data_IF_076019962217
#
_entry.id   IF_076019962217
#
_cell.length_a   1.000
_cell.length_b   1.000
_cell.length_c   1.000
_cell.angle_alpha   90.00
_cell.angle_beta   90.00
_cell.angle_gamma   90.00
#
_symmetry.space_group_name_H-M   'P 1'
#
loop_
_entity.id
_entity.type
_entity.pdbx_description
1 polymer ?
#
# COMPACT_ATOMS: atom_id res chain seq x y z
N UNK A 1 -7.16 -18.37 -0.45
CA UNK A 1 -7.72 -17.10 0.38
C UNK A 1 -6.72 -15.93 0.46
N UNK A 2 -7.16 -14.70 -0.21
CA UNK A 2 -5.99 -13.73 -0.18
C UNK A 2 -5.57 -13.73 1.42
N UNK A 3 -4.23 -13.56 1.92
CA UNK A 3 -3.85 -13.57 3.05
C UNK A 3 -4.46 -12.38 3.95
N UNK A 4 -5.17 -11.43 3.37
CA UNK A 4 -5.12 -9.80 3.43
C UNK A 4 -3.95 -8.91 4.52
N UNK A 5 -2.78 -9.89 3.82
CA UNK A 5 -0.98 -9.17 4.67
C UNK A 5 -0.94 -7.86 3.79
N UNK A 6 -0.32 -7.07 4.49
CA UNK A 6 0.52 -5.72 4.03
C UNK A 6 1.97 -6.01 3.61
N UNK A 7 2.38 -5.84 2.43
CA UNK A 7 3.92 -6.18 2.04
C UNK A 7 4.78 -4.97 2.00
N UNK A 8 4.17 -3.63 1.81
CA UNK A 8 5.10 -2.44 1.99
C UNK A 8 4.23 -1.40 2.01
N UNK A 9 4.35 -0.14 2.73
CA UNK A 9 3.96 0.80 2.64
C UNK A 9 5.02 1.91 2.19
N UNK A 10 4.55 2.90 1.64
CA UNK A 10 5.43 3.73 1.30
C UNK A 10 5.12 5.22 1.02
N UNK A 11 5.48 6.45 1.52
CA UNK A 11 4.84 7.86 1.86
C UNK A 11 5.66 8.53 1.06
N UNK A 12 5.29 9.54 0.15
CA UNK A 12 5.62 10.45 -0.62
C UNK A 12 5.37 11.82 -0.86
N UNK A 13 5.35 12.89 -1.24
CA UNK A 13 4.96 14.03 -0.92
C UNK A 13 4.55 14.06 -2.97
N UNK A 14 5.34 13.51 -3.57
CA UNK A 14 4.27 14.10 -4.53
C UNK A 14 4.13 12.55 -5.53
N UNK A 15 2.95 12.58 -6.43
CA UNK A 15 2.36 11.60 -6.83
C UNK A 15 2.91 11.98 -8.33
N UNK A 16 3.90 10.43 -8.86
CA UNK A 16 4.58 10.86 -10.06
C UNK A 16 5.13 9.23 -10.24
N UNK A 17 5.38 9.13 -11.80
CA UNK A 17 5.99 7.76 -12.01
C UNK A 17 7.20 7.07 -11.42
N UNK A 18 8.36 8.05 -11.46
CA UNK A 18 9.21 7.77 -10.60
C UNK A 18 8.91 7.37 -9.09
N UNK A 19 8.26 7.76 -8.42
CA UNK A 19 7.51 7.23 -6.99
C UNK A 19 6.66 5.99 -7.32
N UNK A 20 6.10 5.95 -8.34
CA UNK A 20 5.06 4.71 -8.21
C UNK A 20 6.38 3.59 -8.93
N UNK A 21 7.21 3.89 -9.67
CA UNK A 21 8.24 2.57 -9.94
C UNK A 21 9.09 2.02 -8.52
N UNK A 22 9.49 3.51 -8.06
CA UNK A 22 10.49 2.85 -6.66
C UNK A 22 9.24 2.11 -5.79
N UNK A 23 8.00 2.78 -5.16
CA UNK A 23 7.25 1.72 -4.61
C UNK A 23 7.29 0.64 -4.90
N UNK A 24 6.84 0.21 -6.35
CA UNK A 24 6.58 -1.10 -6.56
C UNK A 24 8.16 -2.10 -7.25
N UNK A 25 8.71 -1.36 -7.13
CA UNK A 25 10.50 -2.15 -6.50
C UNK A 25 10.56 -2.50 -5.23
N UNK A 26 10.41 -1.83 -4.10
CA UNK A 26 10.01 -1.87 -3.11
C UNK A 26 8.93 -3.33 -2.53
N UNK A 27 7.80 -3.40 -3.71
CA UNK A 27 7.01 -4.36 -3.15
C UNK A 27 7.37 -5.91 -3.95
N UNK A 28 8.34 -5.98 -4.75
CA UNK A 28 8.47 -6.69 -6.14
C UNK A 28 10.25 -7.38 -5.31
N UNK A 29 11.09 -6.89 -4.16
CA UNK A 29 12.27 -7.32 -3.33
C UNK A 29 10.94 -8.38 -2.11
N UNK A 30 9.80 -8.30 -1.78
CA UNK A 30 9.78 -8.88 -1.18
C UNK A 30 8.58 -9.84 -1.85
N UNK A 31 8.43 -10.18 -2.80
CA UNK A 31 7.82 -11.11 -3.96
C UNK A 31 8.48 -12.18 -4.47
N UNK A 32 8.54 -13.27 -4.14
CA UNK A 32 9.59 -14.35 -5.06
C UNK A 32 9.20 -14.49 -6.56
N UNK A 33 7.81 -14.35 -6.80
CA UNK A 33 7.99 -13.64 -8.44
C UNK A 33 7.47 -12.65 -8.97
N UNK A 34 6.93 -12.43 -10.19
CA UNK A 34 6.13 -11.32 -10.79
C UNK A 34 4.94 -11.16 -10.43
N UNK A 35 4.10 -11.09 -9.14
CA UNK A 35 3.07 -11.02 -9.00
C UNK A 35 1.76 -9.90 -10.29
N UNK A 36 0.33 -10.52 -10.27
CA UNK A 36 -0.63 -9.91 -11.35
C UNK A 36 -0.59 -8.39 -9.85
N UNK A 37 -0.59 -7.61 -10.54
CA UNK A 37 -0.73 -6.52 -9.65
C UNK A 37 -2.58 -5.94 -9.94
N UNK A 38 -2.95 -5.56 -8.86
CA UNK A 38 -4.47 -5.03 -9.37
C UNK A 38 -4.64 -3.21 -8.71
N UNK A 39 -4.39 -2.54 -9.93
CA UNK A 39 -4.45 -0.95 -9.73
C UNK A 39 -5.88 -0.34 -9.94
N UNK A 40 -6.02 1.15 -9.25
CA UNK A 40 -6.88 1.88 -9.71
C UNK A 40 -6.51 2.51 -10.80
N UNK A 41 -7.37 3.62 -10.84
CA UNK A 41 -6.88 4.63 -12.05
C UNK A 41 -5.99 5.84 -11.88
N UNK A 42 -4.68 5.82 -11.00
CA UNK A 42 -3.75 6.48 -11.65
C UNK A 42 -3.31 5.82 -12.15
N UNK A 43 -2.39 6.97 -13.24
CA UNK A 43 -1.92 7.07 -14.47
C UNK A 43 -0.78 6.72 -14.51
N UNK A 44 -0.51 7.12 -13.16
CA UNK A 44 1.10 6.85 -12.80
C UNK A 44 2.01 5.49 -12.60
N UNK A 45 0.73 4.72 -12.38
CA UNK A 45 0.78 2.99 -12.21
C UNK A 45 1.32 2.46 -13.50
N UNK A 46 0.43 2.44 -14.20
CA UNK A 46 -0.06 1.94 -15.73
C UNK A 46 1.56 2.22 -16.28
N UNK A 47 2.10 3.60 -16.56
CA UNK A 47 2.95 3.99 -16.91
C UNK A 47 4.39 2.63 -16.34
N UNK A 48 4.41 2.78 -14.60
CA UNK A 48 5.68 2.37 -13.94
C UNK A 48 5.70 0.80 -14.29
N UNK A 49 4.35 -0.06 -14.67
CA UNK A 49 4.19 -1.31 -14.23
C UNK A 49 4.58 -1.88 -15.84
N UNK A 50 4.06 -1.16 -16.65
CA UNK A 50 4.64 -1.31 -18.37
C UNK A 50 5.63 -0.97 -18.33
N UNK A 51 6.43 -0.53 -17.77
CA UNK A 51 8.12 0.15 -17.58
C UNK A 51 8.89 -0.98 -17.12
N UNK A 52 8.03 -2.05 -15.73
CA UNK A 52 8.83 -3.04 -15.31
C UNK A 52 8.48 -4.52 -15.95
N UNK A 53 7.80 -4.09 -17.23
CA UNK A 53 7.26 -5.66 -17.52
C UNK A 53 6.03 -6.30 -16.44
N UNK A 54 5.63 -6.06 -15.76
CA UNK A 54 4.29 -6.60 -14.92
C UNK A 54 3.17 -6.80 -15.44
N UNK A 55 2.64 -7.73 -15.16
CA UNK A 55 1.08 -8.05 -15.73
C UNK A 55 0.61 -7.32 -14.80
N UNK A 56 -0.50 -6.37 -14.89
CA UNK A 56 -1.30 -5.63 -14.02
C UNK A 56 -2.74 -5.47 -14.96
N UNK A 57 -4.14 -5.86 -13.82
CA UNK A 57 -5.51 -5.58 -13.65
C UNK A 57 -5.82 -4.34 -13.24
N UNK A 58 -6.77 -3.88 -14.29
CA UNK A 58 -7.50 -2.19 -13.71
C UNK A 58 -9.06 -2.54 -13.45
N UNK A 59 -9.48 -2.33 -11.85
CA UNK A 59 -10.28 -2.86 -11.35
C UNK A 59 -11.23 -1.57 -11.03
N UNK A 60 -11.86 -1.50 -11.50
CA UNK A 60 -13.07 -0.35 -10.90
C UNK A 60 -14.12 -0.80 -9.58
N UNK A 61 -14.23 -2.09 -9.26
CA UNK A 61 -14.82 -2.61 -8.07
C UNK A 61 -14.59 -4.22 -7.87
N UNK A 62 -14.29 -4.84 -6.98
CA UNK A 62 -14.10 -5.68 -6.21
C UNK A 62 -12.77 -6.07 -5.85
N UNK A 63 -11.72 -6.35 -5.61
CA UNK A 63 -10.51 -6.38 -4.88
C UNK A 63 -10.06 -4.99 -3.98
N UNK A 64 -10.23 -3.97 -4.80
CA UNK A 64 -10.27 -2.41 -4.26
C UNK A 64 -10.91 -2.51 -2.72
N UNK A 65 -11.60 -3.12 -2.47
CA UNK A 65 -12.42 -3.36 -1.50
C UNK A 65 -11.87 -4.02 -0.28
N UNK A 66 -9.94 -4.55 -0.73
CA UNK A 66 -9.12 -4.75 0.69
C UNK A 66 -8.56 -3.71 0.81
N UNK A 67 -8.11 -2.78 -0.19
CA UNK A 67 -7.24 -1.46 -0.05
C UNK A 67 -8.59 -0.43 0.31
N UNK A 68 -9.28 -0.86 0.00
CA UNK A 68 -9.96 0.59 0.70
C UNK A 68 -10.43 -0.12 2.42
N UNK A 69 -10.67 -1.12 2.07
CA UNK A 69 -10.97 -1.51 4.18
C UNK A 69 -9.68 -0.98 4.91
N UNK A 70 -8.30 -1.09 4.11
CA UNK A 70 -7.42 -1.16 4.84
C UNK A 70 -7.00 0.10 5.06
N UNK A 71 -7.13 1.69 4.29
CA UNK A 71 -7.72 2.76 4.52
C UNK A 71 -8.51 2.97 5.38
N UNK A 72 -9.50 2.64 5.44
CA UNK A 72 -10.73 2.67 6.60
C UNK A 72 -10.32 2.67 7.62
N UNK A 73 -9.22 1.00 7.76
CA UNK A 73 -8.57 0.82 9.43
C UNK A 73 -7.80 1.54 9.82
N UNK A 74 -6.82 2.40 8.90
CA UNK A 74 -5.83 2.93 9.19
C UNK A 74 -6.50 4.66 9.39
N UNK A 75 -7.43 5.03 8.71
CA UNK A 75 -7.87 6.33 9.23
C UNK A 75 -9.25 6.12 10.75
N UNK A 76 -9.59 4.85 10.86
CA UNK A 76 -9.89 4.63 12.08
C UNK A 76 -8.59 4.56 13.26
N UNK A 77 -7.75 4.16 13.01
CA UNK A 77 -6.71 4.61 13.45
C UNK A 77 -6.18 5.57 14.24
N UNK A 78 -5.87 6.61 13.21
CA UNK A 78 -5.75 8.10 13.23
C UNK A 78 -6.47 8.22 13.74
N UNK A 79 -8.00 8.96 13.94
CA UNK A 79 -8.74 9.25 14.43
C UNK A 79 -8.86 9.04 16.15
N UNK A 80 -8.28 8.10 16.56
CA UNK A 80 -7.86 8.02 17.97
C UNK A 80 -6.57 8.55 18.19
N UNK A 81 -6.27 9.70 18.16
CA UNK A 81 -5.21 10.39 18.21
C UNK A 81 -5.72 11.53 17.68
N UNK A 82 -7.05 12.06 17.80
CA UNK A 82 -7.57 13.22 17.18
C UNK A 82 -6.92 13.27 15.55
N UNK A 83 -6.22 12.33 14.76
CA UNK A 83 -5.86 12.78 13.27
C UNK A 83 -4.46 13.51 13.71
N UNK A 84 -3.91 13.90 14.63
CA UNK A 84 -3.14 14.84 15.34
C UNK A 84 -1.57 13.86 14.71
N UNK A 85 -1.21 13.40 13.52
CA UNK A 85 0.09 12.83 13.16
C UNK A 85 0.93 13.80 12.71
N UNK A 86 1.97 14.19 13.04
CA UNK A 86 2.69 15.28 12.49
C UNK A 86 3.02 14.47 11.09
N UNK A 87 2.28 15.52 10.29
CA UNK A 87 2.15 15.19 8.90
C UNK A 87 3.36 16.22 8.08
N UNK A 88 4.65 17.36 8.51
CA UNK A 88 5.28 17.79 8.26
C UNK A 88 6.32 16.92 7.67
N UNK A 89 6.69 15.90 8.64
CA UNK A 89 7.77 15.15 8.39
C UNK A 89 7.11 13.81 7.71
N UNK A 90 7.68 13.38 6.70
CA UNK A 90 7.12 12.32 5.67
C UNK A 90 7.32 10.67 6.57
N UNK A 91 8.38 10.76 6.49
CA UNK A 91 9.16 9.98 7.63
C UNK A 91 7.98 9.51 8.99
N UNK A 92 7.42 10.45 9.48
CA UNK A 92 6.30 10.32 10.25
C UNK A 92 4.87 10.12 9.71
N UNK A 93 4.87 10.07 9.43
CA UNK A 93 3.61 10.06 8.00
C UNK A 93 3.61 7.81 7.95
N UNK A 94 4.92 8.01 7.29
CA UNK A 94 5.59 6.19 6.79
C UNK A 94 5.57 5.27 8.22
N UNK A 95 6.35 6.06 9.10
CA UNK A 95 6.38 5.05 10.12
C UNK A 95 4.98 4.75 10.89
N UNK A 96 4.46 5.71 11.21
CA UNK A 96 2.47 5.42 11.76
C UNK A 96 2.37 4.81 10.90
N UNK A 97 2.16 4.63 9.67
CA UNK A 97 1.52 3.85 8.96
C UNK A 97 1.67 2.54 8.95
N UNK A 98 3.25 2.36 8.99
CA UNK A 98 3.91 0.83 9.06
C UNK A 98 3.71 0.48 10.20
N UNK A 99 3.42 0.90 11.31
CA UNK A 99 3.15 0.58 12.58
C UNK A 99 2.15 0.26 12.87
N UNK A 100 0.71 0.71 11.87
CA UNK A 100 -0.20 0.14 11.78
C UNK A 100 -0.15 -1.01 10.94
N UNK A 101 0.59 -1.05 9.90
CA UNK A 101 0.59 -2.60 9.18
C UNK A 101 0.99 -3.53 9.70
N UNK A 102 2.05 -3.39 10.36
CA UNK A 102 3.21 -4.45 11.16
C UNK A 102 2.13 -4.77 12.31
N UNK A 103 1.41 -4.34 12.99
CA UNK A 103 0.51 -4.72 14.18
C UNK A 103 -0.60 -5.60 13.52
N UNK A 104 -1.21 -5.21 12.50
CA UNK A 104 -2.03 -6.05 11.62
C UNK A 104 -1.75 -7.19 11.09
N UNK A 105 -0.97 -7.07 10.18
CA UNK A 105 -0.05 -8.84 10.05
C UNK A 105 0.51 -9.56 11.08
N UNK A 106 0.79 -9.08 12.40
CA UNK A 106 1.03 -9.78 13.41
C UNK A 106 -0.58 -10.31 14.48
N UNK A 107 -1.50 -9.45 14.01
CA UNK A 107 -3.10 -10.09 14.07
C UNK A 107 -3.31 -10.57 13.38
N UNK A 108 -3.33 -10.67 12.41
CA UNK A 108 -3.52 -11.84 11.08
C UNK A 108 -2.33 -13.44 11.71
N UNK A 109 -1.04 -13.50 11.63
CA UNK A 109 -0.02 -14.58 12.26
C UNK A 109 -0.94 -15.07 13.45
N UNK A 110 -1.61 -14.13 14.63
CA UNK A 110 -1.58 -14.75 15.49
C UNK A 110 -3.27 -15.32 15.60
N UNK A 111 -4.18 -14.51 14.59
CA UNK A 111 -5.27 -15.45 14.67
C UNK A 111 -5.39 -16.39 13.71
N UNK A 112 -4.81 -17.35 12.69
CA UNK A 112 -4.77 -18.22 12.03
C UNK A 112 -3.74 -19.12 12.49
#
# INVERSE_FOLDING_TARGET
MDSGEILAIYASWSRNILIAMKFIRMVLDRCFNKPLIIVDRGSWYRWALDRLGLKYQYQRFGLRNVVERFFRYLKQRTERFYNNINSWRINSIEDYASTIAITRNLHIIIKN
#
